data_IF_492429835047
#
_entry.id   IF_492429835047
#
_cell.length_a   1.000
_cell.length_b   1.000
_cell.length_c   1.000
_cell.angle_alpha   90.00
_cell.angle_beta   90.00
_cell.angle_gamma   90.00
#
_symmetry.space_group_name_H-M   'P 1'
#
loop_
_entity.id
_entity.type
_entity.pdbx_description
1 polymer ?
#
# COMPACT_ATOMS: atom_id res chain seq x y z
N UNK A 1 -10.02 14.25 6.96
CA UNK A 1 -9.80 12.75 6.72
C UNK A 1 -10.21 11.71 7.18
N UNK A 2 -11.26 11.05 6.92
CA UNK A 2 -11.58 9.81 8.22
C UNK A 2 -10.66 9.10 7.99
N UNK A 3 -9.95 8.69 9.00
CA UNK A 3 -9.12 7.39 9.43
C UNK A 3 -9.63 6.18 8.98
N UNK A 4 -9.09 5.22 8.38
CA UNK A 4 -9.42 3.95 7.78
C UNK A 4 -9.44 3.17 9.12
N UNK A 5 -10.27 2.92 9.89
CA UNK A 5 -9.99 2.14 11.03
C UNK A 5 -10.14 0.44 10.63
N UNK A 6 -8.73 -0.49 10.32
CA UNK A 6 -8.84 -1.57 9.79
C UNK A 6 -9.01 -2.80 10.99
N UNK A 7 -10.29 -3.76 10.05
CA UNK A 7 -10.62 -4.70 11.31
C UNK A 7 -9.42 -5.54 11.71
N UNK A 8 -9.84 -6.58 12.52
CA UNK A 8 -9.02 -7.23 13.06
C UNK A 8 -8.54 -8.66 11.94
N UNK A 9 -9.83 -9.07 11.08
CA UNK A 9 -9.30 -9.96 10.05
C UNK A 9 -8.04 -9.48 9.37
N UNK A 10 -8.09 -8.04 8.93
CA UNK A 10 -6.56 -7.34 8.39
C UNK A 10 -5.22 -7.68 8.66
N UNK A 11 -5.27 -8.11 9.65
CA UNK A 11 -4.10 -7.96 10.98
C UNK A 11 -4.10 -9.88 11.03
N UNK A 12 -5.00 -10.47 11.50
CA UNK A 12 -4.67 -11.51 11.11
C UNK A 12 -4.11 -12.69 9.61
N UNK A 13 -4.41 -11.88 8.75
CA UNK A 13 -4.02 -12.39 7.12
C UNK A 13 -2.57 -11.73 7.06
N UNK A 14 -2.20 -10.83 7.74
CA UNK A 14 -0.81 -10.33 7.60
C UNK A 14 -0.08 -11.12 8.79
N UNK A 15 -0.23 -11.47 10.25
CA UNK A 15 0.28 -12.60 11.20
C UNK A 15 0.65 -13.76 10.51
N UNK A 16 -0.81 -14.47 9.72
CA UNK A 16 -0.56 -15.50 8.80
C UNK A 16 0.84 -15.84 8.17
N UNK A 17 0.76 -15.08 7.46
CA UNK A 17 1.69 -14.73 6.54
C UNK A 17 2.73 -14.79 7.01
N UNK A 18 3.02 -13.49 8.22
CA UNK A 18 4.27 -13.60 8.89
C UNK A 18 4.60 -14.61 9.22
N UNK A 19 3.79 -15.87 10.18
CA UNK A 19 4.23 -16.83 10.46
C UNK A 19 5.11 -17.71 9.52
N UNK A 20 4.18 -17.86 8.28
CA UNK A 20 4.09 -19.14 7.28
C UNK A 20 5.45 -18.49 6.85
N UNK A 21 6.14 -16.68 6.43
CA UNK A 21 7.18 -16.93 6.67
C UNK A 21 8.78 -17.18 6.91
N UNK A 22 8.47 -17.17 8.24
CA UNK A 22 8.90 -17.63 9.58
C UNK A 22 9.59 -19.26 9.33
N UNK A 23 8.28 -19.99 9.26
CA UNK A 23 8.14 -21.38 8.90
C UNK A 23 9.37 -21.82 7.62
N UNK A 24 8.81 -21.11 6.69
CA UNK A 24 9.70 -21.31 5.21
C UNK A 24 10.94 -20.92 5.36
N UNK A 25 11.48 -20.49 6.16
CA UNK A 25 12.77 -19.35 5.96
C UNK A 25 14.21 -19.61 7.31
N UNK A 26 13.26 -20.07 7.94
CA UNK A 26 13.90 -20.79 9.40
C UNK A 26 13.80 -19.53 10.34
N UNK A 27 13.38 -18.11 10.25
CA UNK A 27 14.00 -16.60 10.51
C UNK A 27 13.10 -16.33 11.97
N UNK A 28 13.46 -15.92 13.02
CA UNK A 28 12.62 -15.60 14.26
C UNK A 28 11.41 -14.84 13.62
N UNK A 29 9.99 -15.25 14.45
CA UNK A 29 8.82 -14.62 14.10
C UNK A 29 8.54 -12.98 14.93
N UNK A 30 9.80 -12.77 15.24
CA UNK A 30 9.65 -11.20 15.45
C UNK A 30 10.52 -10.65 14.42
N UNK A 31 11.50 -11.11 13.74
CA UNK A 31 12.09 -10.70 12.51
C UNK A 31 10.67 -10.46 11.07
N UNK A 32 10.28 -11.62 10.83
CA UNK A 32 9.12 -11.66 9.90
C UNK A 32 7.96 -10.68 10.27
N UNK A 33 7.78 -10.63 11.49
CA UNK A 33 6.49 -9.51 11.54
C UNK A 33 6.88 -8.20 10.85
N UNK A 34 8.61 -7.86 11.05
CA UNK A 34 8.72 -6.28 10.29
C UNK A 34 8.95 -6.65 9.41
N UNK A 35 9.26 -7.75 8.73
CA UNK A 35 9.94 -7.70 7.70
C UNK A 35 8.54 -7.80 6.20
N UNK A 36 7.72 -8.65 6.91
CA UNK A 36 6.51 -9.62 5.75
C UNK A 36 5.09 -8.58 6.10
N UNK A 37 4.95 -8.17 7.24
CA UNK A 37 3.66 -7.18 7.81
C UNK A 37 3.93 -5.45 7.59
N UNK A 38 3.16 -4.65 7.51
CA UNK A 38 2.65 -3.62 7.55
C UNK A 38 2.20 -3.35 9.17
N UNK A 39 2.64 -4.02 9.77
CA UNK A 39 2.22 -3.52 11.50
C UNK A 39 3.08 -2.53 12.23
N UNK A 40 4.29 -2.58 11.70
CA UNK A 40 5.31 -0.98 12.36
C UNK A 40 4.58 0.25 11.63
N UNK A 41 4.18 0.32 10.26
CA UNK A 41 3.46 1.38 10.03
C UNK A 41 2.09 1.50 10.51
N UNK A 42 1.16 0.47 10.55
CA UNK A 42 0.17 0.45 11.06
C UNK A 42 -0.08 1.06 12.84
N UNK A 43 1.22 0.68 12.99
CA UNK A 43 1.68 1.69 15.10
C UNK A 43 1.76 2.69 14.55
N UNK A 44 1.96 3.80 13.92
CA UNK A 44 2.45 4.45 13.82
C UNK A 44 3.86 4.97 14.10
N UNK A 45 4.23 4.09 13.72
CA UNK A 45 5.90 4.10 13.85
C UNK A 45 6.94 4.96 12.88
N UNK A 46 5.83 5.47 11.94
CA UNK A 46 6.77 5.93 10.35
C UNK A 46 7.31 4.91 9.72
N UNK A 47 8.00 5.35 8.76
CA UNK A 47 8.79 4.60 7.46
C UNK A 47 10.08 4.14 7.60
N UNK A 48 10.58 4.58 8.80
CA UNK A 48 12.68 4.43 9.03
C UNK A 48 12.14 3.15 9.74
N UNK A 49 12.21 2.03 9.58
CA UNK A 49 12.09 0.95 10.26
C UNK A 49 13.25 0.22 10.76
N UNK A 50 12.87 0.69 12.32
CA UNK A 50 13.90 0.44 13.80
C UNK A 50 13.28 -1.12 14.92
N UNK A 51 13.83 -2.04 14.30
CA UNK A 51 13.63 -3.24 15.52
C UNK A 51 13.95 -2.36 16.38
N UNK A 52 14.83 -1.86 16.88
CA UNK A 52 14.97 -1.27 18.39
C UNK A 52 13.94 -0.06 18.31
N UNK A 53 13.50 0.08 18.01
CA UNK A 53 12.22 1.34 18.12
C UNK A 53 11.29 0.74 19.67
N UNK A 54 11.24 1.56 20.49
CA UNK A 54 10.75 1.58 22.05
C UNK A 54 9.44 0.30 21.99
N UNK A 55 8.60 1.35 21.15
CA UNK A 55 6.90 0.67 21.18
C UNK A 55 6.88 -0.56 19.73
N UNK A 56 7.96 -0.46 19.21
CA UNK A 56 7.64 -2.34 18.42
C UNK A 56 8.42 -2.94 19.09
N UNK A 57 9.22 -2.97 20.17
CA UNK A 57 9.72 -3.71 21.52
C UNK A 57 8.54 -4.39 22.19
N UNK A 58 7.78 -3.28 22.51
CA UNK A 58 6.79 -3.20 23.64
C UNK A 58 5.66 -3.93 22.74
N UNK A 59 5.62 -3.86 21.43
CA UNK A 59 4.35 -4.77 21.31
C UNK A 59 4.90 -6.35 20.98
N UNK A 60 6.63 -6.56 20.80
CA UNK A 60 7.16 -7.82 20.70
C UNK A 60 7.30 -8.63 22.29
N UNK A 61 7.40 -7.87 23.43
CA UNK A 61 7.41 -8.67 24.33
C UNK A 61 5.94 -9.16 24.63
N UNK A 62 4.93 -8.28 24.87
CA UNK A 62 3.18 -8.63 24.76
C UNK A 62 2.81 -9.65 23.86
N UNK A 63 3.42 -9.93 22.75
CA UNK A 63 3.97 -11.25 22.18
C UNK A 63 4.38 -12.46 22.81
N UNK A 64 5.20 -12.04 23.49
CA UNK A 64 5.62 -13.40 23.90
C UNK A 64 4.71 -13.88 25.51
N UNK A 65 4.47 -12.91 25.65
CA UNK A 65 2.98 -12.95 27.33
C UNK A 65 1.89 -13.94 27.00
N UNK A 66 1.50 -13.61 25.73
CA UNK A 66 0.17 -13.66 24.95
C UNK A 66 -0.05 -15.11 24.83
N UNK A 67 -0.89 -15.70 24.56
CA UNK A 67 -1.38 -17.21 23.68
C UNK A 67 -1.69 -16.72 22.94
N UNK A 68 -2.85 -15.42 22.59
CA UNK A 68 -3.35 -15.38 21.40
C UNK A 68 -2.71 -13.84 20.70
N UNK A 69 -1.92 -14.17 19.85
CA UNK A 69 -1.21 -12.94 19.21
C UNK A 69 -1.88 -12.36 18.50
N UNK A 70 -3.54 -12.70 17.88
CA UNK A 70 -4.45 -12.21 16.81
C UNK A 70 -4.72 -11.41 17.74
N UNK A 71 -5.17 -11.90 18.81
CA UNK A 71 -5.76 -10.51 19.70
C UNK A 71 -5.03 -9.47 20.54
N UNK A 72 -3.74 -9.65 20.93
CA UNK A 72 -2.89 -9.32 21.22
C UNK A 72 -2.75 -8.31 20.47
N UNK A 73 -2.37 -8.22 18.57
CA UNK A 73 -1.55 -7.37 17.96
C UNK A 73 -3.20 -6.60 17.49
N UNK A 74 -4.14 -6.99 17.13
CA UNK A 74 -5.30 -5.83 17.21
C UNK A 74 -5.52 -5.17 18.29
N UNK A 75 -5.82 -5.43 19.86
CA UNK A 75 -5.50 -4.66 20.91
C UNK A 75 -4.38 -3.41 20.81
N UNK A 76 -3.14 -3.95 20.98
CA UNK A 76 -2.01 -3.02 20.18
C UNK A 76 -2.29 -2.08 19.13
N UNK A 77 -2.88 -2.70 17.81
CA UNK A 77 -3.14 -1.64 16.76
C UNK A 77 -4.38 -0.35 17.38
N UNK A 78 -5.40 -0.75 18.07
CA UNK A 78 -6.52 -0.16 18.89
C UNK A 78 -5.66 0.96 20.14
N UNK A 79 -5.29 0.51 20.52
CA UNK A 79 -4.12 1.15 21.59
C UNK A 79 -3.70 2.51 21.20
N UNK A 80 -2.99 1.77 19.87
CA UNK A 80 -2.11 2.78 19.49
C UNK A 80 -2.70 3.83 18.16
N UNK A 81 -4.52 3.99 18.16
CA UNK A 81 -4.85 4.49 17.14
C UNK A 81 -3.91 5.78 16.49
N UNK A 82 -3.23 5.61 15.08
CA UNK A 82 -2.43 6.45 15.10
C UNK A 82 -3.41 7.73 14.69
N UNK A 83 -2.47 8.58 15.56
CA UNK A 83 -2.01 9.86 14.16
C UNK A 83 -1.09 9.79 13.29
N UNK A 84 -1.49 8.62 12.02
CA UNK A 84 -0.65 8.61 11.16
C UNK A 84 0.16 9.63 10.75
N UNK A 85 1.04 10.10 9.85
CA UNK A 85 2.06 11.34 9.59
C UNK A 85 1.33 10.27 8.02
N UNK A 86 0.60 11.38 7.87
CA UNK A 86 0.27 11.53 5.87
C UNK A 86 1.91 11.81 5.69
N UNK A 87 1.44 10.93 4.57
CA UNK A 87 2.91 11.43 3.69
C UNK A 87 3.22 12.74 3.64
N UNK A 88 4.04 13.14 3.32
CA UNK A 88 4.45 14.75 2.74
C UNK A 88 3.88 14.94 1.57
N UNK A 89 2.43 15.47 1.61
CA UNK A 89 1.40 14.90 0.36
C UNK A 89 1.71 16.95 0.00
N UNK A 90 2.39 16.85 -0.99
CA UNK A 90 2.03 18.64 -1.60
C UNK A 90 0.97 18.85 -1.84
N UNK A 91 0.46 18.00 -2.44
CA UNK A 91 -1.22 18.68 -2.75
C UNK A 91 -1.92 17.13 -3.36
N UNK A 92 -3.05 17.26 -3.28
CA UNK A 92 -4.39 16.47 -3.52
C UNK A 92 -5.49 16.89 -4.59
N UNK A 93 -6.24 16.09 -5.55
CA UNK A 93 -7.12 16.46 -6.18
C UNK A 93 -8.03 15.29 -6.44
N UNK A 94 -8.99 15.26 -5.49
CA UNK A 94 -10.03 13.84 -5.69
C UNK A 94 -9.32 13.09 -4.66
N UNK A 95 -9.28 12.00 -5.52
CA UNK A 95 -9.12 10.40 -5.74
C UNK A 95 -7.48 10.55 -5.41
N UNK A 96 -6.40 11.53 -5.85
CA UNK A 96 -5.23 11.64 -6.49
C UNK A 96 -4.38 12.59 -5.67
N UNK A 97 -3.18 12.29 -4.55
CA UNK A 97 -2.00 13.43 -4.43
C UNK A 97 -0.79 12.98 -4.79
N UNK A 98 0.09 13.48 -4.85
CA UNK A 98 1.61 13.50 -4.74
C UNK A 98 2.49 14.06 -3.43
N UNK A 99 3.42 13.20 -3.22
CA UNK A 99 4.35 13.21 -2.33
C UNK A 99 5.68 13.84 -3.37
N UNK A 100 7.03 14.85 -2.71
CA UNK A 100 8.39 14.63 -2.94
C UNK A 100 9.14 13.71 -2.42
N UNK A 101 9.50 12.93 -3.50
CA UNK A 101 10.79 11.96 -3.18
C UNK A 101 12.14 12.91 -2.57
N UNK A 102 13.14 11.99 -1.83
CA UNK A 102 14.32 12.89 -1.34
C UNK A 102 15.35 12.99 -2.19
N UNK A 103 14.65 12.01 -3.47
CA UNK A 103 15.56 11.95 -5.37
C UNK A 103 15.10 12.96 -5.80
N UNK A 104 14.51 14.28 -5.69
CA UNK A 104 13.45 15.34 -6.58
C UNK A 104 12.78 14.71 -7.06
N UNK A 105 12.45 13.31 -7.21
CA UNK A 105 11.15 13.00 -7.94
C UNK A 105 10.08 13.21 -7.24
N UNK A 106 8.98 12.96 -7.83
CA UNK A 106 7.14 12.93 -7.31
C UNK A 106 7.05 11.41 -6.90
N UNK A 107 6.11 10.88 -6.04
CA UNK A 107 5.29 10.04 -6.16
C UNK A 107 3.55 10.22 -5.90
N UNK A 108 2.62 9.65 -7.40
CA UNK A 108 1.80 9.58 -6.98
C UNK A 108 0.79 8.74 -6.29
N UNK A 109 -0.29 8.98 -5.29
CA UNK A 109 -1.11 8.38 -4.75
C UNK A 109 -2.34 8.36 -5.34
N UNK A 110 -2.99 6.98 -4.77
CA UNK A 110 -4.43 7.09 -5.23
C UNK A 110 -4.85 6.52 -3.73
N UNK A 111 -6.10 7.45 -3.24
CA UNK A 111 -6.86 6.96 -2.19
C UNK A 111 -8.58 7.10 -2.87
N UNK A 112 -9.23 6.22 -2.24
CA UNK A 112 -10.46 6.34 -2.58
C UNK A 112 -11.24 8.06 -1.75
N UNK A 113 -11.57 8.67 -2.66
CA UNK A 113 -12.34 10.07 -1.73
C UNK A 113 -13.81 10.04 -1.84
N UNK A 114 -14.09 8.73 -2.69
CA UNK A 114 -15.76 8.80 -2.85
C UNK A 114 -16.87 8.58 -1.62
N UNK A 115 -17.96 8.90 -1.27
CA UNK A 115 -18.45 8.56 -0.74
C UNK A 115 -19.67 8.03 -0.77
N UNK A 116 -20.22 7.84 -2.04
CA UNK A 116 -21.31 7.10 -2.35
C UNK A 116 -21.35 5.63 -2.82
N UNK A 117 -20.52 5.06 -2.12
CA UNK A 117 -19.98 3.51 -2.43
C UNK A 117 -20.28 3.00 -3.89
N UNK A 118 -19.75 4.11 -4.81
CA UNK A 118 -19.46 3.51 -5.92
C UNK A 118 -17.48 3.33 -6.41
N UNK A 119 -17.50 2.82 -6.89
CA UNK A 119 -15.65 2.19 -7.17
C UNK A 119 -15.12 3.50 -7.67
N UNK A 120 -14.12 4.26 -7.42
CA UNK A 120 -13.71 5.21 -7.56
C UNK A 120 -13.18 4.87 -9.68
N UNK A 121 -12.96 3.59 -9.90
CA UNK A 121 -12.36 3.43 -10.73
C UNK A 121 -13.58 2.48 -12.14
N UNK A 122 -14.86 2.66 -11.29
CA UNK A 122 -15.94 2.23 -12.18
C UNK A 122 -15.91 2.69 -13.80
N UNK A 123 -16.58 2.47 -14.46
CA UNK A 123 -16.70 3.24 -16.05
C UNK A 123 -16.83 4.34 -16.32
N UNK A 124 -18.12 5.00 -15.17
CA UNK A 124 -19.02 5.73 -15.44
C UNK A 124 -17.76 7.17 -14.26
N UNK A 125 -16.83 6.87 -14.15
CA UNK A 125 -15.96 7.55 -13.04
C UNK A 125 -14.60 8.03 -13.96
N UNK A 126 -14.54 7.44 -15.25
CA UNK A 126 -12.93 7.72 -15.96
C UNK A 126 -12.64 9.28 -15.91
N UNK A 127 -13.98 10.02 -16.52
CA UNK A 127 -14.05 11.60 -16.78
C UNK A 127 -13.52 12.03 -15.87
N UNK A 128 -14.28 11.77 -14.53
CA UNK A 128 -13.73 12.57 -13.24
C UNK A 128 -12.56 12.17 -12.71
N UNK A 129 -11.69 11.21 -13.26
CA UNK A 129 -10.46 10.49 -12.94
C UNK A 129 -9.58 11.43 -13.76
N UNK A 130 -9.81 11.36 -14.99
CA UNK A 130 -8.98 11.95 -16.17
C UNK A 130 -8.95 13.51 -15.52
N UNK A 131 -10.13 13.88 -14.79
CA UNK A 131 -9.77 15.92 -14.88
C UNK A 131 -9.35 15.98 -13.24
N UNK A 132 -9.11 15.27 -12.72
CA UNK A 132 -8.69 15.37 -11.10
C UNK A 132 -6.85 15.42 -11.21
N UNK A 133 -6.70 14.08 -12.66
CA UNK A 133 -5.00 13.84 -12.65
C UNK A 133 -4.68 15.39 -13.82
N UNK A 134 -5.87 15.68 -14.42
CA UNK A 134 -5.21 16.89 -15.52
C UNK A 134 -5.11 17.99 -14.29
N UNK A 135 -5.90 18.25 -13.20
CA UNK A 135 -5.88 19.34 -12.53
C UNK A 135 -4.48 19.16 -11.90
N UNK A 136 -4.68 18.12 -11.05
CA UNK A 136 -3.48 17.75 -10.41
C UNK A 136 -1.97 18.00 -10.91
N UNK A 137 -1.62 17.71 -12.28
CA UNK A 137 -0.47 17.77 -12.68
C UNK A 137 -0.40 19.37 -13.33
N UNK A 138 -1.67 20.15 -13.73
CA UNK A 138 -1.35 21.58 -14.01
C UNK A 138 -0.66 21.94 -12.48
N UNK A 139 -1.26 22.00 -11.44
CA UNK A 139 -0.68 22.20 -10.35
C UNK A 139 1.07 21.97 -9.71
N UNK A 140 1.52 20.88 -10.43
CA UNK A 140 2.73 20.21 -10.50
C UNK A 140 3.41 21.00 -11.79
N UNK A 141 2.94 21.45 -12.95
CA UNK A 141 3.59 22.20 -13.87
C UNK A 141 4.32 23.49 -12.90
N UNK A 142 2.97 24.07 -12.59
CA UNK A 142 3.77 25.46 -11.41
C UNK A 142 5.19 25.42 -10.45
N UNK A 143 4.72 24.23 -9.95
CA UNK A 143 6.21 23.93 -8.74
C UNK A 143 7.08 23.10 -8.65
N UNK A 144 6.86 21.90 -9.96
CA UNK A 144 8.27 21.32 -9.84
C UNK A 144 8.94 21.37 -11.31
N UNK A 145 10.47 20.83 -11.48
CA UNK A 145 11.27 21.02 -12.13
C UNK A 145 10.66 20.62 -13.73
N UNK A 146 10.49 20.64 -15.07
CA UNK A 146 10.34 20.25 -16.12
C UNK A 146 10.93 18.38 -16.25
N UNK A 147 12.05 18.93 -15.66
CA UNK A 147 13.19 17.41 -15.91
C UNK A 147 12.30 16.48 -14.68
N UNK A 148 12.02 16.83 -13.50
CA UNK A 148 11.02 16.12 -12.60
C UNK A 148 10.58 14.31 -13.41
N UNK A 149 11.02 13.44 -12.49
CA UNK A 149 10.30 11.83 -12.73
C UNK A 149 9.03 12.24 -11.73
N UNK A 150 8.40 11.22 -12.41
CA UNK A 150 7.00 11.20 -11.48
C UNK A 150 7.48 9.59 -11.52
N UNK A 151 6.61 8.80 -10.42
CA UNK A 151 6.74 7.72 -9.67
C UNK A 151 5.54 7.05 -9.38
N UNK A 152 5.49 5.88 -9.08
CA UNK A 152 4.20 5.54 -8.59
C UNK A 152 4.42 3.73 -8.18
N UNK A 153 3.91 3.21 -6.93
CA UNK A 153 4.32 2.07 -6.41
C UNK A 153 2.41 1.84 -6.33
N UNK A 154 2.41 0.24 -6.89
CA UNK A 154 0.71 0.07 -6.29
C UNK A 154 0.50 -1.50 -7.24
N UNK A 155 -0.43 -2.42 -6.42
CA UNK A 155 -0.96 -3.09 -6.90
C UNK A 155 -2.46 -2.99 -7.53
N UNK A 156 -2.84 -1.83 -7.88
CA UNK A 156 -3.74 -1.46 -8.83
C UNK A 156 -2.94 -1.09 -10.54
N UNK A 157 -1.81 -1.58 -10.45
CA UNK A 157 -1.57 -1.34 -12.03
C UNK A 157 -1.73 -2.68 -12.56
N UNK A 158 -1.98 -3.63 -12.01
CA UNK A 158 -2.69 -4.71 -12.38
C UNK A 158 -3.77 -4.59 -13.30
N UNK A 159 -4.43 -3.61 -12.93
CA UNK A 159 -6.08 -3.35 -13.16
C UNK A 159 -6.07 -2.51 -14.06
N UNK A 160 -6.87 -3.04 -15.47
CA UNK A 160 -6.81 -2.23 -16.87
C UNK A 160 -8.02 -0.43 -16.35
N UNK A 161 -8.47 -1.30 -15.48
CA UNK A 161 -9.11 0.53 -15.19
C UNK A 161 -8.50 1.34 -14.74
N UNK A 162 -7.56 1.06 -14.24
CA UNK A 162 -6.36 2.61 -13.01
C UNK A 162 -5.30 2.49 -14.37
N UNK A 163 -4.42 1.23 -14.97
CA UNK A 163 -4.23 1.89 -16.18
C UNK A 163 -4.00 2.67 -17.50
N UNK A 164 -5.33 2.74 -18.02
CA UNK A 164 -6.00 3.40 -18.51
C UNK A 164 -5.72 5.00 -18.39
N UNK A 165 -5.41 5.64 -16.81
CA UNK A 165 -5.77 6.71 -16.53
C UNK A 165 -4.27 7.37 -16.68
N UNK A 166 -3.53 6.28 -17.35
CA UNK A 166 -1.89 7.33 -17.07
C UNK A 166 -1.33 6.92 -18.49
N UNK A 167 -0.49 7.65 -18.63
CA UNK A 167 0.56 7.80 -20.09
C UNK A 167 0.85 6.14 -20.39
N UNK A 168 0.84 6.26 -21.87
CA UNK A 168 1.37 4.57 -22.23
C UNK A 168 2.66 4.30 -21.61
N UNK A 169 3.68 5.34 -21.44
CA UNK A 169 5.03 5.30 -21.69
C UNK A 169 5.01 4.45 -19.67
N UNK A 170 4.55 5.74 -19.14
CA UNK A 170 4.52 5.48 -17.50
C UNK A 170 4.02 3.84 -17.43
N UNK A 171 3.04 3.53 -18.09
CA UNK A 171 2.58 1.95 -18.11
C UNK A 171 3.48 0.71 -18.46
N UNK A 172 4.22 1.15 -19.36
CA UNK A 172 5.08 0.53 -20.10
C UNK A 172 6.09 0.20 -19.27
N UNK A 173 6.83 0.73 -17.87
CA UNK A 173 7.91 1.25 -17.12
C UNK A 173 7.04 -0.03 -16.16
N UNK A 174 6.19 -0.95 -16.16
CA UNK A 174 6.02 -1.51 -14.88
C UNK A 174 7.10 -2.48 -14.66
N UNK A 175 7.59 -2.53 -13.04
CA UNK A 175 8.37 -3.85 -13.08
C UNK A 175 7.79 -3.98 -11.80
N UNK A 176 7.71 -5.53 -11.26
CA UNK A 176 7.97 -5.89 -10.06
C UNK A 176 8.49 -5.51 -9.14
N UNK A 177 7.89 -4.84 -8.42
CA UNK A 177 8.62 -4.61 -7.08
C UNK A 177 8.22 -5.44 -5.79
N UNK A 178 9.57 -6.33 -5.41
CA UNK A 178 9.70 -7.36 -4.92
C UNK A 178 10.11 -6.52 -2.74
N UNK A 179 9.46 -7.62 -1.72
CA UNK A 179 10.03 -7.23 -0.52
C UNK A 179 8.82 -5.88 -0.29
N UNK A 180 8.02 -5.19 -1.26
CA UNK A 180 7.24 -4.39 -0.34
C UNK A 180 5.76 -4.79 0.71
N UNK A 181 6.30 -6.22 1.24
CA UNK A 181 5.21 -6.42 2.65
C UNK A 181 4.84 -5.55 3.55
N UNK A 182 6.07 -4.43 3.48
CA UNK A 182 5.73 -3.50 4.56
C UNK A 182 5.04 -2.50 4.08
N UNK A 183 4.41 -2.22 3.36
CA UNK A 183 3.76 -1.25 2.56
C UNK A 183 2.09 -1.76 1.68
N UNK A 184 1.59 -0.60 1.82
CA UNK A 184 -0.06 -0.68 1.61
C UNK A 184 -0.35 -1.17 0.26
N UNK A 185 0.91 -1.08 -0.52
CA UNK A 185 1.06 -1.49 -2.36
C UNK A 185 0.77 -2.91 -2.79
N UNK A 186 1.35 -3.57 -1.72
CA UNK A 186 0.65 -4.93 -1.45
C UNK A 186 -0.87 -5.47 -0.64
N UNK A 187 -1.25 -5.40 0.25
CA UNK A 187 -1.93 -5.27 1.05
C UNK A 187 -3.22 -4.33 1.08
N UNK A 188 -3.11 -3.40 0.24
CA UNK A 188 -4.47 -3.09 -0.03
C UNK A 188 -5.49 -3.69 -0.81
N UNK A 189 -5.15 -4.93 -1.35
CA UNK A 189 -5.63 -5.87 -2.11
C UNK A 189 -6.98 -6.49 -1.75
N UNK A 190 -6.86 -6.55 -0.49
CA UNK A 190 -7.16 -7.42 0.68
C UNK A 190 -8.61 -6.31 1.25
N UNK A 191 -8.69 -5.49 1.38
CA UNK A 191 -9.17 -3.93 1.87
C UNK A 191 -10.63 -3.96 1.58
N UNK A 192 -11.72 -3.60 1.91
CA UNK A 192 -12.48 -3.10 1.45
C UNK A 192 -12.45 -1.40 1.57
N UNK A 193 -13.84 -0.45 1.40
CA UNK A 193 -13.98 0.83 1.60
C UNK A 193 -13.36 1.25 3.00
N UNK A 194 -14.56 0.58 3.47
CA UNK A 194 -14.44 0.53 5.45
C UNK A 194 -13.67 0.07 6.11
N UNK A 195 -12.44 -0.71 5.52
CA UNK A 195 -11.51 -1.27 6.48
C UNK A 195 -11.93 -2.63 6.37
N UNK A 196 -13.20 -3.47 5.99
CA UNK A 196 -12.90 -4.53 5.37
C UNK A 196 -12.88 -5.55 4.96
N UNK A 197 -12.20 -6.95 5.19
CA UNK A 197 -11.78 -7.47 4.43
C UNK A 197 -12.47 -8.73 3.50
N UNK A 198 -11.75 -8.13 1.84
CA UNK A 198 -12.78 -8.60 0.74
C UNK A 198 -12.56 -10.36 1.26
N UNK A 199 -13.14 -11.30 1.13
CA UNK A 199 -13.41 -12.45 1.34
C UNK A 199 -12.33 -13.27 0.05
N UNK A 200 -13.03 -13.07 -0.82
CA UNK A 200 -12.97 -14.28 -2.18
C UNK A 200 -10.94 -13.95 -2.38
N UNK A 201 -10.20 -12.74 -2.41
CA UNK A 201 -8.86 -12.49 -2.24
C UNK A 201 -8.29 -13.21 -1.14
N UNK A 202 -9.18 -12.67 0.11
CA UNK A 202 -8.46 -13.37 1.37
C UNK A 202 -8.40 -14.83 1.37
N UNK A 203 -9.72 -15.47 1.02
CA UNK A 203 -9.58 -16.96 1.23
C UNK A 203 -8.62 -17.42 -0.03
N UNK A 204 -8.38 -17.13 -0.94
CA UNK A 204 -7.46 -17.41 -2.16
C UNK A 204 -5.94 -17.36 -1.66
N UNK A 205 -5.84 -16.39 -0.85
CA UNK A 205 -4.38 -15.83 -0.17
C UNK A 205 -4.22 -17.03 0.92
N UNK A 206 -5.11 -16.78 2.08
CA UNK A 206 -4.94 -18.35 3.08
C UNK A 206 -4.83 -20.08 2.16
N UNK A 207 -5.58 -20.20 1.13
CA UNK A 207 -5.15 -21.10 1.05
C UNK A 207 -3.89 -21.74 -0.04
N UNK A 208 -3.19 -20.33 -0.57
CA UNK A 208 -1.96 -20.48 -1.26
C UNK A 208 -1.05 -20.64 -0.39
N UNK A 209 -1.09 -19.72 0.89
CA UNK A 209 -0.39 -20.02 1.81
C UNK A 209 -0.26 -21.43 2.51
N UNK A 210 -1.59 -22.10 3.05
CA UNK A 210 -1.54 -23.23 3.55
C UNK A 210 -0.09 -24.32 2.48
N UNK A 211 -0.30 -24.31 1.42
CA UNK A 211 0.79 -24.62 0.22
C UNK A 211 1.69 -24.81 0.39
N UNK A 212 2.72 -23.62 1.00
CA UNK A 212 3.88 -23.27 0.88
C UNK A 212 4.61 -23.59 1.70
N UNK A 213 5.52 -24.09 1.22
CA UNK A 213 7.35 -24.49 1.92
C UNK A 213 8.42 -24.04 1.81
N UNK A 214 8.44 -22.95 0.54
CA UNK A 214 9.33 -22.26 0.52
C UNK A 214 9.28 -20.77 0.40
N UNK A 215 9.84 -19.62 0.96
CA UNK A 215 9.51 -18.48 0.57
C UNK A 215 9.20 -17.81 -0.17
N UNK A 216 10.36 -18.28 -1.50
CA UNK A 216 9.53 -17.58 -2.78
C UNK A 216 8.67 -18.09 -3.30
N UNK A 217 7.81 -19.09 -3.14
CA UNK A 217 6.51 -19.35 -2.67
C UNK A 217 5.52 -18.88 -2.70
N UNK A 218 5.67 -18.14 -1.54
CA UNK A 218 4.80 -17.39 -1.00
C UNK A 218 5.08 -15.81 -0.94
N UNK A 219 5.83 -15.34 -1.33
CA UNK A 219 5.52 -14.30 -2.28
C UNK A 219 4.63 -14.32 -3.65
N UNK A 220 4.52 -15.49 -4.22
CA UNK A 220 3.69 -15.68 -5.16
C UNK A 220 2.10 -16.06 -4.42
N UNK A 221 1.68 -15.95 -3.46
CA UNK A 221 0.36 -16.32 -2.45
C UNK A 221 -0.97 -15.05 -3.40
N UNK A 222 0.26 -13.57 -2.85
CA UNK A 222 -0.91 -12.67 -3.18
C UNK A 222 -1.24 -12.85 -5.18
N UNK A 223 -2.52 -12.42 -4.98
CA UNK A 223 -3.32 -12.20 -5.83
C UNK A 223 -2.93 -11.28 -6.78
N UNK A 224 -2.46 -10.35 -7.10
CA UNK A 224 -1.63 -9.12 -7.30
C UNK A 224 -0.48 -8.82 -7.16
N UNK A 225 0.38 -8.69 -7.80
CA UNK A 225 2.01 -7.75 -7.82
C UNK A 225 1.95 -6.61 -7.42
N UNK A 226 2.40 -5.97 -6.38
CA UNK A 226 3.05 -4.80 -6.66
C UNK A 226 3.91 -4.17 -7.61
N UNK A 227 3.68 -3.25 -8.32
CA UNK A 227 4.26 -3.18 -9.70
C UNK A 227 4.59 -1.11 -9.26
N UNK A 228 6.14 -1.09 -9.24
CA UNK A 228 6.85 0.58 -9.59
C UNK A 228 6.56 1.04 -11.24
N UNK A 229 6.08 2.31 -11.40
CA UNK A 229 5.96 2.88 -12.58
C UNK A 229 6.77 3.83 -12.51
N UNK A 230 6.98 4.48 -13.81
CA UNK A 230 8.06 5.89 -13.84
C UNK A 230 8.25 6.18 -14.76
N UNK A 231 7.73 7.57 -15.06
CA UNK A 231 8.54 8.27 -16.18
C UNK A 231 8.64 9.87 -16.34
N UNK A 232 8.97 10.22 -16.86
CA UNK A 232 9.13 12.11 -17.01
C UNK A 232 7.80 13.02 -16.86
N UNK A 233 7.63 13.85 -16.08
CA UNK A 233 6.36 14.57 -15.96
C UNK A 233 6.09 15.00 -16.75
N UNK A 234 7.04 15.14 -17.83
CA UNK A 234 6.34 15.58 -19.44
C UNK A 234 5.18 14.62 -19.96
N UNK A 235 5.60 13.75 -20.12
CA UNK A 235 4.74 12.71 -20.73
C UNK A 235 3.15 12.92 -20.31
N UNK A 236 3.42 12.81 -18.39
CA UNK A 236 1.75 13.45 -18.27
C UNK A 236 1.67 14.54 -18.69
N UNK A 237 1.88 16.32 -18.54
CA UNK A 237 1.71 16.78 -19.60
C UNK A 237 1.24 16.66 -21.30
N UNK A 238 1.74 15.99 -21.64
CA UNK A 238 1.43 15.85 -23.40
C UNK A 238 0.28 15.06 -23.09
N UNK A 239 0.35 13.80 -22.28
CA UNK A 239 -1.25 13.03 -21.91
C UNK A 239 -2.37 13.88 -21.73
N UNK A 240 -2.05 15.22 -20.81
CA UNK A 240 -2.71 16.06 -20.21
C UNK A 240 -3.46 16.93 -21.13
N UNK A 241 -2.47 17.34 -22.32
CA UNK A 241 -2.83 18.66 -23.32
C UNK A 241 -2.48 19.73 -22.36
N UNK A 242 -1.49 19.78 -21.24
CA UNK A 242 -1.05 21.17 -20.48
C UNK A 242 0.71 21.45 -21.05
#
# INVERSE_FOLDING_TARGET
>A
MQQTSYRREFFDLQLLFARAASRCSGMPLAQALMEYTNLYIRFGLGRDFDPGHPVWREYLEGLRDTGDLDAWTYAFYQSRLPETGVPDIVDRVGCFSYARLRSGAIHIHFGNAEEDGVSPLKAGRYQCRMGELRLLFARIREREDPSTQVHGTSWLYNLPAYRRLFPTRYIASAVDVDGKFRNMSLWGQFIGRGGEIRPAPANAFKARIAMRTSLDGLRRCFPLRALAVHAPVQDFYAFHAL
#
